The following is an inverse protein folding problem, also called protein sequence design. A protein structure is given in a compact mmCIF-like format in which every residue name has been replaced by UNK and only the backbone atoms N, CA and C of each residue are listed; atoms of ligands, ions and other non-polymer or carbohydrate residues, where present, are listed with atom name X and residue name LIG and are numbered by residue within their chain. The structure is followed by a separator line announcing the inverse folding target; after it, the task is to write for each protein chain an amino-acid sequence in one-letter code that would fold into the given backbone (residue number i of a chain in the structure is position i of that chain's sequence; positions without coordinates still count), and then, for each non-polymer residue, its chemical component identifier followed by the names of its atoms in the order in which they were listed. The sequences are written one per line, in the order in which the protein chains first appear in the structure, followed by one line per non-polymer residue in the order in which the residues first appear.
data_IF_658479851812
#
_entry.id   IF_658479851812
#
_cell.length_a   1.000
_cell.length_b   1.000
_cell.length_c   1.000
_cell.angle_alpha   90.00
_cell.angle_beta   90.00
_cell.angle_gamma   90.00
#
_symmetry.space_group_name_H-M   'P 1'
#
loop_
_entity.id
_entity.type
_entity.pdbx_description
1 polymer ?
#
# COMPACT_ATOMS: atom_id res chain seq x y z
N UNK A 1 7.13 27.45 19.42
CA UNK A 1 5.91 26.65 19.60
C UNK A 1 5.67 26.09 18.07
N UNK A 2 5.33 27.07 17.33
CA UNK A 2 5.01 26.72 15.48
C UNK A 2 4.88 25.52 15.17
N UNK A 3 6.46 25.34 14.81
CA UNK A 3 7.26 24.38 14.21
C UNK A 3 6.78 22.72 14.86
N UNK A 4 6.93 22.78 16.16
CA UNK A 4 5.88 22.06 17.18
C UNK A 4 4.23 21.04 16.43
N UNK A 5 3.80 22.06 16.50
CA UNK A 5 1.99 22.11 16.31
C UNK A 5 1.84 21.84 14.94
N UNK A 6 2.11 22.46 14.42
CA UNK A 6 2.03 22.81 12.63
C UNK A 6 2.72 21.84 11.68
N UNK A 7 4.07 21.50 11.82
CA UNK A 7 5.06 20.44 10.93
C UNK A 7 5.14 19.26 11.47
N UNK A 8 5.29 18.83 13.18
CA UNK A 8 5.93 17.60 13.87
C UNK A 8 4.32 16.89 14.15
N UNK A 9 2.91 17.99 14.53
CA UNK A 9 2.20 17.41 15.37
C UNK A 9 1.62 16.73 14.59
N UNK A 10 0.92 17.36 13.03
CA UNK A 10 0.68 16.38 12.00
C UNK A 10 1.09 15.25 11.61
N UNK A 11 2.35 15.13 11.58
CA UNK A 11 3.33 14.19 10.94
C UNK A 11 3.64 13.03 11.94
N UNK A 12 3.51 13.54 13.57
CA UNK A 12 3.45 12.12 14.54
C UNK A 12 2.52 11.69 14.25
N UNK A 13 0.92 12.12 14.22
CA UNK A 13 -0.32 11.97 14.22
C UNK A 13 -0.61 11.33 12.68
N UNK A 14 -0.38 11.44 11.76
CA UNK A 14 -0.03 10.37 10.64
C UNK A 14 0.63 9.17 11.34
N UNK A 15 1.66 9.35 10.70
CA UNK A 15 2.60 8.27 11.86
C UNK A 15 1.98 7.34 12.40
N UNK A 16 1.30 7.62 13.46
CA UNK A 16 0.64 6.81 14.48
C UNK A 16 -0.99 6.27 13.73
N UNK A 17 -1.14 6.59 12.87
CA UNK A 17 -2.89 6.55 12.55
C UNK A 17 -2.15 5.47 11.17
N UNK A 18 -1.24 5.94 10.61
CA UNK A 18 -0.35 4.93 9.01
C UNK A 18 -0.06 3.59 10.10
N UNK A 19 0.73 3.35 11.31
CA UNK A 19 1.36 2.61 12.07
C UNK A 19 0.02 1.54 12.32
N UNK A 20 -0.97 2.42 13.25
CA UNK A 20 -1.95 1.46 13.36
C UNK A 20 -2.74 0.39 12.46
N UNK A 21 -3.04 1.36 11.03
CA UNK A 21 -3.58 0.83 10.01
C UNK A 21 -3.01 -0.47 9.42
N UNK A 22 -1.31 -0.24 9.40
CA UNK A 22 -0.41 -1.57 8.97
C UNK A 22 -0.38 -2.51 10.11
N UNK A 23 -0.59 -2.42 11.00
CA UNK A 23 -0.63 -3.09 12.63
C UNK A 23 -1.83 -3.91 12.28
N UNK A 24 -2.99 -3.47 12.09
CA UNK A 24 -4.20 -4.32 11.53
C UNK A 24 -4.49 -5.05 10.55
N UNK A 25 -3.49 -4.73 9.27
CA UNK A 25 -3.60 -4.93 8.17
C UNK A 25 -2.58 -6.61 8.62
N UNK A 26 -1.69 -6.56 8.97
CA UNK A 26 -0.79 -7.48 9.54
C UNK A 26 -1.70 -8.75 10.54
N UNK A 27 -2.15 -8.31 11.54
CA UNK A 27 -2.66 -9.07 12.22
C UNK A 27 -3.78 -9.56 11.31
N UNK A 28 -4.88 -9.00 10.82
CA UNK A 28 -5.52 -9.72 10.24
C UNK A 28 -5.14 -10.54 9.05
N UNK A 29 -3.99 -10.41 8.41
CA UNK A 29 -3.50 -11.17 7.34
C UNK A 29 -3.18 -12.35 8.07
N UNK A 30 -2.26 -12.17 9.23
CA UNK A 30 -1.68 -13.41 10.37
C UNK A 30 -2.96 -14.93 10.57
N UNK A 31 -4.11 -13.82 11.00
CA UNK A 31 -5.40 -14.82 11.37
C UNK A 31 -6.01 -15.65 10.21
N UNK A 32 -5.92 -14.36 8.95
CA UNK A 32 -6.70 -14.93 7.88
C UNK A 32 -5.94 -16.47 7.14
N UNK A 33 -4.59 -16.14 7.01
CA UNK A 33 -3.28 -17.44 6.50
C UNK A 33 -3.14 -18.33 7.99
N UNK A 34 -3.29 -17.90 8.98
CA UNK A 34 -3.40 -19.02 10.37
C UNK A 34 -1.43 -19.23 10.57
N UNK A 35 -0.94 -17.76 10.15
CA UNK A 35 0.58 -18.24 9.66
C UNK A 35 1.28 -16.94 10.47
N UNK A 36 2.10 -16.80 11.65
CA UNK A 36 2.36 -15.61 12.05
C UNK A 36 3.76 -14.80 11.14
N UNK A 37 3.98 -15.81 10.17
CA UNK A 37 5.06 -15.03 9.31
C UNK A 37 3.78 -14.23 7.98
N UNK A 38 2.97 -14.51 7.78
CA UNK A 38 2.17 -14.00 6.57
C UNK A 38 1.96 -12.22 7.03
N UNK A 39 3.22 -11.37 6.06
CA UNK A 39 2.74 -10.04 5.88
C UNK A 39 1.60 -9.72 5.23
N UNK A 40 1.37 -8.13 5.02
CA UNK A 40 0.38 -7.49 4.49
C UNK A 40 0.36 -7.35 3.44
N UNK A 41 1.75 -7.25 2.60
CA UNK A 41 2.15 -6.98 1.46
C UNK A 41 2.22 -8.45 0.19
N UNK A 42 2.36 -9.22 1.24
CA UNK A 42 2.26 -10.67 0.61
C UNK A 42 1.43 -10.41 -0.93
N UNK A 43 0.23 -10.10 -0.92
CA UNK A 43 -0.63 -9.85 -1.62
C UNK A 43 -0.20 -9.25 -3.13
N UNK A 44 0.95 -8.82 -3.20
CA UNK A 44 1.31 -7.85 -4.27
C UNK A 44 0.40 -6.38 -4.27
N UNK A 45 -0.19 -6.20 -3.26
CA UNK A 45 -1.10 -4.60 -3.20
C UNK A 45 0.35 -3.29 -3.11
N UNK A 46 1.01 -3.42 -2.73
CA UNK A 46 2.06 -2.56 -2.32
C UNK A 46 2.70 -2.51 -3.78
N UNK A 47 3.06 -3.22 -4.71
CA UNK A 47 3.89 -3.25 -5.76
C UNK A 47 2.46 -3.04 -7.12
N UNK A 48 1.02 -3.37 -7.02
CA UNK A 48 -0.06 -2.74 -7.67
C UNK A 48 -0.05 -1.16 -7.45
N UNK A 49 0.29 -0.84 -6.57
CA UNK A 49 -0.03 0.43 -6.03
C UNK A 49 1.46 2.11 -6.30
N UNK A 50 2.67 1.02 -6.36
CA UNK A 50 3.92 1.72 -6.67
C UNK A 50 3.60 1.62 -8.43
N UNK A 51 3.60 0.61 -9.28
CA UNK A 51 3.35 0.44 -10.83
C UNK A 51 2.73 1.40 -11.22
N UNK A 52 1.27 1.91 -10.91
CA UNK A 52 0.56 2.65 -10.79
C UNK A 52 0.47 3.97 -10.71
N UNK A 53 1.33 4.56 -9.51
CA UNK A 53 1.50 5.53 -8.97
C UNK A 53 2.95 6.45 -9.70
N UNK A 54 3.60 5.28 -10.28
CA UNK A 54 4.89 5.43 -11.21
C UNK A 54 4.80 5.99 -12.69
N UNK A 55 3.65 5.03 -12.76
CA UNK A 55 2.94 5.40 -14.30
C UNK A 55 2.61 6.67 -14.17
N UNK A 56 1.74 7.07 -13.21
CA UNK A 56 0.96 8.76 -13.34
C UNK A 56 2.28 9.42 -12.95
N UNK A 57 3.22 9.00 -12.55
CA UNK A 57 5.14 9.80 -12.09
C UNK A 57 5.27 10.26 -13.93
N UNK A 58 5.26 9.22 -14.57
CA UNK A 58 6.35 8.92 -15.68
C UNK A 58 5.08 9.73 -16.71
N UNK A 59 3.86 9.98 -16.74
CA UNK A 59 2.99 10.72 -17.58
C UNK A 59 2.64 12.22 -17.04
N UNK A 60 3.68 12.96 -16.11
CA UNK A 60 3.83 14.20 -15.41
C UNK A 60 3.31 14.21 -14.39
N UNK A 61 1.64 13.62 -14.39
CA UNK A 61 0.52 13.65 -12.93
C UNK A 61 0.92 14.10 -11.72
N UNK A 62 0.53 14.82 -11.12
CA UNK A 62 0.79 15.08 -9.35
C UNK A 62 -0.11 15.16 -8.54
N UNK A 63 -0.46 15.25 -7.43
CA UNK A 63 -0.81 14.89 -6.46
C UNK A 63 -2.48 15.91 -7.22
N UNK A 64 -3.84 15.29 -7.14
CA UNK A 64 -4.13 14.17 -6.40
C UNK A 64 -3.96 12.93 -6.98
N UNK A 65 -3.88 12.79 -8.07
CA UNK A 65 -4.00 11.57 -9.60
C UNK A 65 -2.94 10.72 -9.00
N UNK A 66 -1.71 11.11 -8.67
CA UNK A 66 -1.06 9.60 -8.17
C UNK A 66 -1.47 8.93 -6.91
N UNK A 67 -2.10 9.53 -6.15
CA UNK A 67 -2.49 8.70 -4.71
C UNK A 67 -3.62 8.05 -5.43
N UNK A 68 -4.74 8.40 -6.20
CA UNK A 68 -5.69 7.58 -6.94
C UNK A 68 -5.76 6.40 -7.51
N UNK A 69 -4.10 6.96 -8.45
CA UNK A 69 -4.01 5.74 -9.41
C UNK A 69 -3.07 4.52 -8.61
N UNK A 70 -2.45 5.11 -7.56
CA UNK A 70 -1.94 4.33 -5.96
C UNK A 70 -2.95 3.07 -5.44
N UNK A 71 -3.77 4.02 -5.50
CA UNK A 71 -5.26 3.38 -4.85
C UNK A 71 -5.68 2.63 -5.70
N UNK A 72 -6.21 2.56 -6.98
CA UNK A 72 -6.51 2.01 -7.64
C UNK A 72 -5.66 0.73 -8.33
N UNK A 73 -4.67 0.79 -8.39
CA UNK A 73 -3.52 -0.32 -8.19
C UNK A 73 -3.64 -1.16 -7.18
N UNK A 74 -3.62 -0.86 -5.60
CA UNK A 74 -4.05 -1.83 -4.96
C UNK A 74 -5.24 -2.69 -4.90
N UNK A 75 -6.50 -1.59 -5.47
CA UNK A 75 -7.44 -2.63 -5.84
C UNK A 75 -7.60 -3.80 -6.59
N UNK A 76 -6.37 -3.30 -7.92
CA UNK A 76 -6.45 -3.86 -9.16
C UNK A 76 -5.57 -5.15 -8.63
N UNK A 77 -4.65 -5.23 -8.21
CA UNK A 77 -3.31 -6.18 -7.00
C UNK A 77 -4.28 -6.73 -6.67
N UNK A 78 -5.31 -6.42 -5.52
CA UNK A 78 -6.18 -7.59 -4.44
C UNK A 78 -7.03 -8.48 -5.39
N UNK A 79 -7.49 -7.44 -6.28
CA UNK A 79 -8.65 -8.64 -7.34
C UNK A 79 -7.46 -9.56 -8.20
N UNK A 80 -6.69 -8.86 -8.76
CA UNK A 80 -5.81 -10.17 -9.43
C UNK A 80 -5.34 -11.04 -8.44
N UNK A 81 -5.20 -11.06 -7.08
CA UNK A 81 -4.53 -12.46 -6.17
C UNK A 81 -6.00 -13.13 -6.03
N UNK A 82 -7.09 -12.52 -5.71
CA UNK A 82 -8.43 -13.19 -6.14
C UNK A 82 -8.80 -13.77 -6.64
N UNK A 83 -8.29 -13.22 -8.11
CA UNK A 83 -8.79 -13.81 -9.01
C UNK A 83 -8.08 -15.57 -9.27
N UNK A 84 -6.66 -15.49 -9.24
CA UNK A 84 -4.92 -16.22 -9.39
C UNK A 84 -5.57 -17.61 -7.97
N UNK A 85 -5.95 -16.98 -6.45
CA UNK A 85 -6.33 -17.91 -5.66
C UNK A 85 -7.04 -17.99 -4.90
N UNK A 86 -8.26 -17.11 -5.37
CA UNK A 86 -8.97 -17.33 -4.04
C UNK A 86 -10.11 -18.18 -4.15
N UNK A 87 -10.20 -18.71 -5.32
CA UNK A 87 -11.57 -19.81 -5.88
C UNK A 87 -11.35 -20.85 -5.39
N UNK A 88 -9.65 -21.16 -4.40
CA UNK A 88 -9.14 -22.15 -4.18
C UNK A 88 -9.15 -22.04 -2.05
N UNK A 89 -9.60 -21.00 -1.83
CA UNK A 89 -9.37 -20.80 -0.50
C UNK A 89 -10.43 -21.42 1.21
N UNK A 90 -11.18 -21.96 0.36
CA UNK A 90 -11.76 -23.10 1.16
C UNK A 90 -11.03 -24.15 1.72
N UNK A 91 -10.37 -24.83 1.09
CA UNK A 91 -8.98 -25.95 1.12
C UNK A 91 -7.79 -25.98 1.57
N UNK A 92 -7.27 -24.29 1.05
CA UNK A 92 -5.69 -24.83 1.16
C UNK A 92 -5.59 -22.76 0.47
N UNK A 93 -4.47 -22.67 1.73
CA UNK A 93 -4.02 -20.91 1.29
C UNK A 93 -2.89 -21.06 0.20
N UNK A 94 -2.18 -22.13 -0.13
CA UNK A 94 -0.80 -22.28 -0.57
C UNK A 94 -0.89 -21.18 -2.28
N UNK A 95 -1.72 -21.68 -2.94
CA UNK A 95 -2.56 -20.88 -4.02
C UNK A 95 -2.27 -19.80 -3.54
N UNK A 96 -3.02 -18.76 -3.21
CA UNK A 96 -3.39 -17.60 -2.48
C UNK A 96 -1.62 -17.14 -2.62
N UNK A 97 -1.20 -17.69 -1.51
CA UNK A 97 0.27 -17.16 -1.14
C UNK A 97 1.49 -17.22 -2.81
N UNK A 98 1.26 -18.41 -3.54
CA UNK A 98 1.90 -18.29 -4.57
C UNK A 98 0.97 -17.22 -5.67
N UNK A 99 0.52 -16.99 -5.64
CA UNK A 99 -0.03 -15.57 -6.94
C UNK A 99 0.25 -14.29 -6.00
N UNK A 100 1.16 -14.54 -5.10
CA UNK A 100 0.86 -13.06 -4.42
C UNK A 100 2.54 -13.19 -4.61
N UNK A 101 3.26 -14.12 -4.34
CA UNK A 101 4.69 -14.24 -4.83
C UNK A 101 4.69 -13.70 -6.42
N UNK A 102 3.86 -14.57 -7.03
CA UNK A 102 3.97 -14.07 -8.79
C UNK A 102 3.68 -12.59 -9.25
N UNK A 103 2.41 -12.13 -8.11
CA UNK A 103 2.21 -10.30 -8.26
C UNK A 103 3.18 -9.69 -8.08
N UNK A 104 4.30 -10.19 -6.69
CA UNK A 104 4.98 -9.14 -6.41
C UNK A 104 6.46 -8.85 -7.03
N UNK A 105 6.51 -10.41 -8.19
CA UNK A 105 7.64 -10.34 -8.95
C UNK A 105 7.48 -9.86 -10.20
N UNK A 106 5.81 -9.78 -10.47
CA UNK A 106 5.66 -9.16 -11.71
C UNK A 106 5.34 -7.93 -11.81
N UNK A 107 4.82 -7.00 -10.68
CA UNK A 107 5.04 -5.71 -10.47
C UNK A 107 6.45 -5.11 -10.26
N UNK A 108 7.10 -5.94 -9.62
CA UNK A 108 8.60 -5.42 -9.35
C UNK A 108 9.61 -5.56 -11.13
N UNK A 109 8.98 -6.29 -11.82
CA UNK A 109 9.51 -6.28 -12.78
C UNK A 109 9.12 -5.11 -13.89
N UNK A 110 7.79 -4.66 -13.72
CA UNK A 110 7.01 -3.93 -14.55
C UNK A 110 7.60 -2.09 -13.70
N UNK A 111 7.83 -2.20 -12.39
CA UNK A 111 8.66 -1.29 -11.69
C UNK A 111 9.85 -0.65 -12.03
N UNK A 112 10.42 -1.90 -12.44
CA UNK A 112 11.93 -2.06 -12.52
C UNK A 112 11.69 -1.38 -14.38
N UNK A 113 11.10 -1.23 -15.22
CA UNK A 113 10.74 -1.41 -16.58
C UNK A 113 10.64 0.17 -17.16
N UNK A 114 9.49 0.63 -15.87
CA UNK A 114 9.61 2.11 -15.74
C UNK A 114 10.41 3.26 -15.44
N UNK A 115 10.62 2.49 -14.43
CA UNK A 115 12.41 3.16 -13.68
C UNK A 115 13.09 3.22 -15.20
N UNK A 116 13.38 2.26 -15.37
CA UNK A 116 14.18 1.80 -17.10
C UNK A 116 14.12 2.81 -18.17
N UNK A 117 12.81 3.70 -18.29
CA UNK A 117 12.64 3.97 -19.83
C UNK A 117 12.11 5.28 -19.56
N UNK A 118 12.56 5.86 -18.04
CA UNK A 118 11.92 7.17 -17.38
C UNK A 118 13.67 8.17 -17.62
N UNK A 119 13.16 9.61 -17.70
CA UNK A 119 14.16 10.34 -17.71
C UNK A 119 14.58 10.58 -15.98
N UNK A 120 16.37 10.69 -16.52
CA UNK A 120 17.07 10.30 -15.34
C UNK A 120 16.63 11.50 -13.98
N UNK A 121 16.22 12.68 -14.92
CA UNK A 121 15.56 13.65 -13.90
C UNK A 121 14.23 13.51 -12.62
N UNK A 122 13.53 12.66 -13.68
CA UNK A 122 12.31 12.26 -12.40
C UNK A 122 12.33 10.81 -11.54
N UNK A 123 13.54 10.10 -11.95
CA UNK A 123 14.19 9.23 -11.23
C UNK A 123 14.61 9.28 -9.53
N UNK A 124 14.88 10.06 -8.77
CA UNK A 124 14.72 10.50 -7.92
C UNK A 124 13.70 10.24 -6.96
N UNK A 125 12.30 11.49 -7.25
CA UNK A 125 11.22 11.99 -7.09
C UNK A 125 10.46 10.34 -7.11
N UNK A 126 10.72 9.26 -8.05
CA UNK A 126 9.93 8.16 -7.52
C UNK A 126 10.24 7.42 -6.78
N UNK A 127 12.19 7.15 -6.54
CA UNK A 127 12.43 6.56 -5.83
C UNK A 127 11.98 6.67 -3.99
N UNK A 128 11.88 8.32 -3.95
CA UNK A 128 11.50 8.74 -2.82
C UNK A 128 9.80 8.52 -2.14
N UNK A 129 9.07 8.46 -3.24
CA UNK A 129 7.47 7.75 -3.65
C UNK A 129 7.73 6.39 -3.14
N UNK A 130 8.32 5.32 -3.79
CA UNK A 130 8.72 3.80 -3.28
C UNK A 130 9.21 3.59 -1.80
N UNK A 131 10.18 4.71 -1.61
CA UNK A 131 10.46 4.70 -0.02
C UNK A 131 9.72 4.43 1.21
N UNK A 132 8.59 5.91 0.70
CA UNK A 132 7.36 6.15 1.17
C UNK A 132 7.61 7.19 2.07
N UNK A 133 7.01 8.23 2.51
CA UNK A 133 7.48 9.41 3.43
C UNK A 133 5.85 9.89 4.05
N UNK A 134 5.98 10.74 5.23
CA UNK A 134 5.05 11.51 5.91
C UNK A 134 5.37 12.81 5.91
N UNK A 135 6.65 13.24 5.88
CA UNK A 135 6.70 14.58 5.77
C UNK A 135 5.62 15.96 5.21
N UNK A 136 5.29 15.13 4.08
CA UNK A 136 3.84 16.27 3.34
C UNK A 136 2.57 16.10 3.99
N UNK A 137 2.68 15.26 5.25
CA UNK A 137 1.10 15.19 5.55
C UNK A 137 0.40 16.56 6.47
N UNK A 138 -0.23 17.52 5.72
CA UNK A 138 -0.71 18.56 6.10
C UNK A 138 -2.28 18.29 6.80
N UNK A 139 -2.89 17.44 6.65
CA UNK A 139 -4.19 17.13 6.96
C UNK A 139 -4.26 15.50 7.49
N UNK A 140 -4.35 14.86 9.26
CA UNK A 140 -4.02 13.81 9.19
C UNK A 140 -5.54 13.19 9.81
N UNK A 141 -6.58 13.60 8.97
CA UNK A 141 -8.16 13.90 9.45
C UNK A 141 -8.68 11.94 8.43
N UNK A 142 -8.53 12.31 7.69
CA UNK A 142 -9.07 11.07 6.26
C UNK A 142 -7.71 9.71 7.06
N UNK A 143 -6.93 9.80 6.89
CA UNK A 143 -5.59 8.62 7.78
C UNK A 143 -6.68 8.11 9.30
N UNK A 144 -7.04 9.43 10.42
CA UNK A 144 -7.62 9.02 11.59
C UNK A 144 -9.36 8.31 11.00
N UNK A 145 -9.71 8.86 10.25
CA UNK A 145 -11.22 8.20 9.58
C UNK A 145 -11.09 6.68 9.46
N UNK A 146 -9.70 6.37 8.50
CA UNK A 146 -9.37 5.19 8.19
C UNK A 146 -9.25 4.32 9.05
N UNK A 147 -8.43 4.71 10.06
CA UNK A 147 -7.81 4.23 11.32
C UNK A 147 -9.01 3.57 12.16
N UNK A 148 -9.89 4.69 12.56
CA UNK A 148 -11.34 4.53 13.33
C UNK A 148 -12.45 3.47 12.70
N UNK A 149 -12.62 3.59 10.91
CA UNK A 149 -13.16 2.96 10.66
C UNK A 149 -12.89 1.26 10.64
N UNK A 150 -11.50 0.91 10.15
CA UNK A 150 -10.37 -0.39 10.20
C UNK A 150 -10.96 -0.96 11.55
N UNK A 151 -10.90 -0.10 12.58
CA UNK A 151 -10.92 -0.78 14.23
C UNK A 151 -11.64 -1.11 14.66
N UNK A 152 -13.12 -0.25 14.01
CA UNK A 152 -14.53 -0.91 13.98
C UNK A 152 -14.93 -1.77 13.90
N UNK A 153 -14.71 -2.08 12.25
CA UNK A 153 -14.71 -3.25 11.36
C UNK A 153 -14.10 -4.69 11.54
N UNK A 154 -12.84 -4.22 12.81
CA UNK A 154 -12.65 -5.29 12.99
C UNK A 154 -12.80 -5.94 14.01
N UNK A 155 -13.44 -4.91 15.34
CA UNK A 155 -14.21 -5.56 16.54
C UNK A 155 -15.62 -5.89 15.98
N UNK A 156 -16.03 -5.43 14.84
CA UNK A 156 -17.21 -6.13 14.19
C UNK A 156 -17.29 -7.60 14.25
N UNK A 157 -15.96 -8.09 13.58
CA UNK A 157 -15.56 -9.20 12.89
C UNK A 157 -15.00 -10.27 14.38
N UNK A 158 -14.77 -9.68 15.57
CA UNK A 158 -14.41 -10.55 16.55
C UNK A 158 -15.68 -11.19 17.65
#
# INVERSE_FOLDING_TARGET
MQILAELRGPRVASAFACGGLLALAGALMQTLFRNPLAEPYLLGVSGGAGLLALLGMAAGLAWPWISLLAFAGSLLALALAAALGGRLLARDHTPLLLAGVMLAAGFGALIALVLSVTPAERLPGMLFFLMGDLAWTSQPTLLWAALLLAVAAALALS
#
